data_IF_209584486450
#
_entry.id   IF_209584486450
#
_cell.length_a   1.000
_cell.length_b   1.000
_cell.length_c   1.000
_cell.angle_alpha   90.00
_cell.angle_beta   90.00
_cell.angle_gamma   90.00
#
_symmetry.space_group_name_H-M   'P 1'
#
loop_
_entity.id
_entity.type
_entity.pdbx_description
1 polymer ?
#
# COMPACT_ATOMS: atom_id res chain seq x y z
N UNK A 1 -12.87 -5.62 -11.79
CA UNK A 1 -12.03 -6.69 -12.79
C UNK A 1 -11.26 -6.50 -11.43
N UNK A 2 -10.43 -7.54 -11.44
CA UNK A 2 -9.16 -7.37 -10.46
C UNK A 2 -7.66 -7.13 -10.93
N UNK A 3 -6.99 -6.83 -10.33
CA UNK A 3 -5.68 -6.22 -10.28
C UNK A 3 -4.70 -6.70 -9.56
N UNK A 4 -3.68 -7.21 -9.57
CA UNK A 4 -2.97 -7.81 -8.44
C UNK A 4 -1.23 -6.62 -8.60
N UNK A 5 -0.61 -6.79 -7.56
CA UNK A 5 0.62 -5.85 -8.21
C UNK A 5 1.33 -5.83 -8.49
N UNK A 6 2.21 -5.28 -10.02
CA UNK A 6 2.65 -6.06 -11.32
C UNK A 6 4.22 -6.48 -11.05
N UNK A 7 4.76 -5.74 -9.41
CA UNK A 7 6.17 -6.27 -9.04
C UNK A 7 6.41 -7.11 -8.20
N UNK A 8 4.96 -8.26 -7.77
CA UNK A 8 5.15 -8.46 -6.96
C UNK A 8 6.28 -9.95 -6.84
N UNK A 9 6.57 -10.20 -7.88
CA UNK A 9 8.34 -11.21 -8.23
C UNK A 9 9.70 -10.41 -7.64
N UNK A 10 9.35 -9.71 -8.04
CA UNK A 10 10.70 -8.75 -7.17
C UNK A 10 10.55 -7.99 -6.00
N UNK A 11 9.28 -7.61 -5.61
CA UNK A 11 9.22 -7.02 -4.16
C UNK A 11 9.02 -8.24 -2.89
N UNK A 12 9.20 -9.61 -3.37
CA UNK A 12 9.36 -10.39 -2.39
C UNK A 12 10.55 -11.58 -3.22
N UNK A 13 10.68 -12.86 -2.16
CA UNK A 13 11.02 -13.78 -2.36
C UNK A 13 11.17 -14.71 -3.71
N UNK A 14 11.49 -14.97 -4.55
CA UNK A 14 11.04 -15.33 -6.29
C UNK A 14 10.54 -16.82 -5.71
N UNK A 15 10.86 -17.67 -4.86
CA UNK A 15 10.21 -18.72 -4.66
C UNK A 15 8.98 -18.71 -3.96
N UNK A 16 8.43 -17.97 -3.88
CA UNK A 16 6.87 -17.80 -2.89
C UNK A 16 5.94 -17.66 -4.23
N UNK A 17 6.10 -17.57 -5.75
CA UNK A 17 5.42 -17.57 -6.59
C UNK A 17 6.05 -18.15 -8.01
N UNK A 18 7.22 -18.51 -7.74
CA UNK A 18 8.06 -19.02 -8.90
C UNK A 18 7.60 -19.38 -9.99
N UNK A 19 6.66 -19.58 -10.31
CA UNK A 19 5.66 -19.61 -11.82
C UNK A 19 5.02 -18.60 -12.35
N UNK A 20 4.84 -17.86 -11.31
CA UNK A 20 3.46 -16.87 -11.74
C UNK A 20 4.37 -15.75 -12.30
N UNK A 21 3.72 -15.04 -13.50
CA UNK A 21 4.15 -13.85 -13.96
C UNK A 21 3.07 -12.79 -13.55
N UNK A 22 3.85 -11.63 -13.39
CA UNK A 22 3.30 -10.31 -12.94
C UNK A 22 3.51 -9.12 -14.27
N UNK A 23 2.92 -8.35 -14.27
CA UNK A 23 3.74 -7.12 -14.70
C UNK A 23 2.16 -6.28 -15.17
N UNK A 24 2.64 -5.28 -15.73
CA UNK A 24 1.70 -4.04 -16.52
C UNK A 24 1.11 -4.84 -17.85
N UNK A 25 0.13 -5.06 -17.68
CA UNK A 25 -0.64 -5.28 -19.18
C UNK A 25 -1.65 -4.69 -19.60
N UNK A 26 -1.45 -3.49 -20.88
CA UNK A 26 -3.06 -2.50 -20.89
C UNK A 26 -3.50 -3.25 -21.62
N UNK A 27 -3.08 -4.13 -22.80
CA UNK A 27 -3.73 -4.96 -24.34
C UNK A 27 -4.96 -5.74 -22.96
N UNK A 28 -4.02 -6.71 -22.22
CA UNK A 28 -4.93 -8.20 -21.21
C UNK A 28 -6.52 -7.23 -20.30
N UNK A 29 -5.56 -5.93 -19.94
CA UNK A 29 -6.67 -5.27 -19.48
C UNK A 29 -7.94 -4.77 -20.04
N UNK A 30 -7.36 -4.05 -21.25
CA UNK A 30 -8.17 -3.90 -22.01
C UNK A 30 -9.04 -5.17 -22.67
N UNK A 31 -8.95 -6.18 -22.93
CA UNK A 31 -9.27 -7.36 -23.27
C UNK A 31 -10.68 -7.64 -22.57
N UNK A 32 -9.84 -7.66 -20.99
CA UNK A 32 -11.00 -7.89 -19.62
C UNK A 32 -11.96 -6.87 -19.41
N UNK A 33 -11.88 -5.40 -20.05
CA UNK A 33 -13.11 -4.51 -20.06
C UNK A 33 -14.01 -4.85 -20.92
N UNK A 34 -13.07 -5.21 -22.31
CA UNK A 34 -13.67 -5.51 -23.58
C UNK A 34 -15.01 -6.45 -23.39
N UNK A 35 -14.38 -7.64 -23.07
CA UNK A 35 -15.14 -8.77 -22.37
C UNK A 35 -16.62 -8.81 -21.04
N UNK A 36 -16.19 -7.38 -20.70
CA UNK A 36 -17.01 -7.24 -19.30
C UNK A 36 -17.91 -6.82 -20.05
N UNK A 37 -17.59 -5.73 -20.96
CA UNK A 37 -18.23 -4.41 -21.49
C UNK A 37 -19.63 -5.47 -22.45
N UNK A 38 -18.76 -6.57 -23.10
CA UNK A 38 -19.59 -7.83 -24.49
C UNK A 38 -20.54 -8.54 -23.49
N UNK A 39 -20.39 -8.75 -22.44
CA UNK A 39 -21.27 -9.79 -21.07
C UNK A 39 -22.29 -8.61 -20.88
N UNK A 40 -22.37 -7.24 -21.23
CA UNK A 40 -23.55 -6.58 -20.78
C UNK A 40 -23.07 -5.56 -19.10
N UNK A 41 -22.04 -5.26 -19.15
CA UNK A 41 -21.70 -4.40 -18.37
C UNK A 41 -21.87 -3.03 -18.23
N UNK A 42 -22.69 -2.39 -16.99
CA UNK A 42 -23.21 -1.10 -17.59
C UNK A 42 -22.13 -0.33 -16.49
N UNK A 43 -21.35 -0.53 -15.60
CA UNK A 43 -20.09 -0.23 -15.18
C UNK A 43 -19.07 -0.96 -14.87
N UNK A 44 -18.09 -0.80 -15.41
CA UNK A 44 -16.51 -1.42 -15.21
C UNK A 44 -15.81 -0.77 -14.17
N UNK A 45 -15.57 -1.05 -12.98
CA UNK A 45 -14.83 -0.64 -11.77
C UNK A 45 -13.40 -1.70 -12.12
N UNK A 46 -12.56 -1.53 -12.03
CA UNK A 46 -10.80 -1.92 -11.64
C UNK A 46 -10.91 -1.70 -10.24
N UNK A 47 -10.65 -3.09 -9.45
CA UNK A 47 -10.18 -2.98 -7.70
C UNK A 47 -8.57 -3.43 -8.05
N UNK A 48 -7.89 -2.55 -8.26
CA UNK A 48 -6.58 -2.62 -8.27
C UNK A 48 -5.64 -2.67 -7.06
N UNK A 49 -4.47 -2.86 -7.45
CA UNK A 49 -2.92 -2.81 -6.70
C UNK A 49 -1.68 -2.76 -7.41
N UNK A 50 -1.78 -2.19 -8.53
CA UNK A 50 -0.68 -1.23 -8.72
C UNK A 50 -0.24 -0.50 -7.98
N UNK A 51 -0.70 0.48 -7.67
CA UNK A 51 -0.22 2.00 -7.53
C UNK A 51 -0.75 3.33 -7.79
N UNK A 52 -1.04 4.12 -7.19
CA UNK A 52 -1.68 5.87 -7.31
C UNK A 52 -1.09 6.24 -9.15
N UNK A 53 0.30 6.34 -9.11
CA UNK A 53 0.77 7.16 -10.20
C UNK A 53 0.50 5.86 -11.49
N UNK A 54 0.54 4.61 -10.91
CA UNK A 54 0.70 3.60 -12.35
C UNK A 54 -1.14 3.90 -12.78
N UNK A 55 -1.94 3.76 -11.65
CA UNK A 55 -3.24 3.46 -11.89
C UNK A 55 -3.62 5.22 -12.99
N UNK A 56 -2.75 5.75 -12.56
CA UNK A 56 -3.70 7.02 -13.07
C UNK A 56 -2.56 6.77 -14.89
N UNK A 57 -2.08 6.51 -14.90
CA UNK A 57 -1.57 6.35 -16.17
C UNK A 57 -1.67 5.18 -17.19
N UNK A 58 -2.12 4.10 -16.34
CA UNK A 58 -3.67 3.01 -17.09
C UNK A 58 -4.51 3.71 -17.62
N UNK A 59 -5.06 4.39 -16.18
CA UNK A 59 -6.47 4.91 -16.97
C UNK A 59 -6.58 5.80 -18.06
N UNK A 60 -5.05 6.67 -18.51
CA UNK A 60 -5.36 7.50 -19.60
C UNK A 60 -4.63 6.37 -20.86
N UNK A 61 -4.84 5.03 -20.45
CA UNK A 61 -4.60 4.22 -21.98
C UNK A 61 -5.60 3.23 -22.21
N UNK A 62 -6.28 2.51 -21.02
CA UNK A 62 -7.50 1.43 -21.48
C UNK A 62 -8.65 2.35 -21.16
N UNK A 63 -9.56 1.95 -22.25
CA UNK A 63 -10.69 2.40 -22.39
C UNK A 63 -11.79 1.70 -21.51
N UNK A 64 -12.98 2.14 -21.40
CA UNK A 64 -13.99 2.01 -20.90
C UNK A 64 -14.42 1.62 -19.32
N UNK A 65 -13.58 1.71 -18.73
CA UNK A 65 -13.09 1.94 -17.33
C UNK A 65 -13.78 2.96 -16.63
N UNK A 66 -15.08 3.13 -15.87
CA UNK A 66 -15.35 3.91 -15.18
C UNK A 66 -14.33 4.44 -14.10
N UNK A 67 -13.97 3.19 -12.73
CA UNK A 67 -13.54 4.19 -11.95
C UNK A 67 -12.63 2.42 -11.35
N UNK A 68 -11.13 3.23 -11.08
CA UNK A 68 -10.43 2.23 -10.18
C UNK A 68 -9.89 2.66 -9.09
N UNK A 69 -10.04 1.76 -8.49
CA UNK A 69 -9.82 1.75 -6.70
C UNK A 69 -8.98 1.10 -6.63
N UNK A 70 -7.80 1.84 -6.53
CA UNK A 70 -6.18 1.21 -6.37
C UNK A 70 -5.67 1.07 -4.71
N UNK A 71 -4.53 0.89 -4.91
CA UNK A 71 -4.19 0.47 -3.34
C UNK A 71 -2.85 0.28 -3.48
N UNK A 72 -1.83 -0.22 -2.84
CA UNK A 72 -0.19 -0.21 -2.52
C UNK A 72 0.38 1.62 -2.70
N UNK A 73 0.05 2.16 -3.31
CA UNK A 73 1.05 3.36 -2.52
C UNK A 73 0.10 4.29 -1.24
N UNK A 74 -0.71 3.93 -0.71
CA UNK A 74 -1.55 4.17 0.49
C UNK A 74 -1.83 5.52 0.64
N UNK A 75 -2.39 6.25 -0.64
CA UNK A 75 -2.46 7.81 -1.20
C UNK A 75 -4.68 7.66 -0.05
N UNK A 76 -4.08 8.68 0.58
CA UNK A 76 -5.70 9.14 0.76
C UNK A 76 -6.31 10.09 -0.12
N UNK A 77 -7.10 9.67 -1.17
CA UNK A 77 -7.32 10.79 -2.14
C UNK A 77 -9.13 11.14 -2.15
N UNK A 78 -9.11 12.20 -1.72
CA UNK A 78 -10.20 13.54 -0.72
C UNK A 78 -10.91 13.02 -2.01
N UNK A 79 -10.82 13.12 -3.31
CA UNK A 79 -11.94 13.51 -4.46
C UNK A 79 -10.99 12.40 -5.23
N UNK A 80 -12.01 11.71 -6.11
CA UNK A 80 -11.58 10.90 -7.28
C UNK A 80 -11.13 11.98 -8.77
N UNK A 81 -10.10 11.29 -9.10
CA UNK A 81 -9.34 12.23 -9.91
C UNK A 81 -9.68 11.66 -11.41
N UNK A 82 -10.64 12.67 -12.44
CA UNK A 82 -10.82 12.29 -13.72
C UNK A 82 -9.81 11.95 -14.42
N UNK A 83 -9.12 10.92 -15.06
CA UNK A 83 -8.25 10.56 -16.11
C UNK A 83 -9.08 10.66 -17.55
N UNK A 84 -8.55 11.82 -18.43
CA UNK A 84 -8.99 11.64 -19.70
C UNK A 84 -8.42 10.34 -20.63
N UNK A 85 -8.85 9.70 -21.40
CA UNK A 85 -8.53 8.87 -22.19
C UNK A 85 -9.53 8.40 -23.46
N UNK A 86 -8.84 7.90 -25.00
CA UNK A 86 -9.62 7.61 -26.04
C UNK A 86 -10.96 7.39 -26.29
N UNK A 87 -11.45 6.73 -25.13
CA UNK A 87 -12.90 6.15 -24.74
C UNK A 87 -13.98 7.21 -23.61
N UNK A 88 -13.15 8.22 -23.32
CA UNK A 88 -13.81 8.43 -21.93
C UNK A 88 -13.31 9.63 -20.89
N UNK A 89 -13.38 9.33 -19.99
CA UNK A 89 -12.72 9.46 -18.85
C UNK A 89 -13.06 8.30 -17.58
N UNK A 90 -11.68 8.20 -16.74
CA UNK A 90 -11.66 7.00 -15.98
C UNK A 90 -11.67 7.94 -14.69
N UNK A 91 -12.12 7.27 -13.49
CA UNK A 91 -12.18 8.56 -12.37
C UNK A 91 -11.13 7.30 -11.61
N UNK A 92 -10.28 7.36 -10.83
CA UNK A 92 -9.38 6.97 -9.93
C UNK A 92 -9.33 7.21 -8.69
N UNK A 93 -9.17 6.96 -7.45
CA UNK A 93 -8.84 7.00 -6.20
C UNK A 93 -8.49 5.81 -5.18
N UNK A 94 -7.80 6.05 -4.08
CA UNK A 94 -7.30 5.38 -3.21
C UNK A 94 -8.18 6.08 -1.86
N UNK A 95 -7.58 4.88 -0.66
CA UNK A 95 -8.67 5.10 0.45
C UNK A 95 -7.54 5.05 1.47
N UNK A 96 -6.38 5.43 1.49
CA UNK A 96 -5.52 5.22 2.31
C UNK A 96 -4.85 4.03 2.79
N UNK A 97 -4.87 3.73 3.92
CA UNK A 97 -4.31 2.21 4.65
C UNK A 97 -4.65 1.84 6.25
N UNK A 98 -4.31 1.09 6.73
CA UNK A 98 -4.33 0.78 8.04
C UNK A 98 -5.99 1.15 8.42
N UNK A 99 -7.29 1.09 7.45
CA UNK A 99 -8.78 0.77 7.82
C UNK A 99 -8.86 2.80 8.35
N UNK A 100 -7.95 3.61 7.62
CA UNK A 100 -8.11 4.81 8.61
C UNK A 100 -9.36 5.96 7.72
N UNK A 101 -9.62 5.51 6.34
CA UNK A 101 -10.40 5.59 5.47
C UNK A 101 -11.50 4.59 4.97
N UNK A 102 -13.19 4.68 4.46
CA UNK A 102 -13.85 4.27 4.06
C UNK A 102 -13.76 5.07 2.37
N UNK A 103 -13.01 4.72 1.07
CA UNK A 103 -14.09 5.28 0.16
C UNK A 103 -15.08 4.76 -0.60
N UNK A 104 -16.05 5.72 -0.86
CA UNK A 104 -17.58 5.42 -0.93
C UNK A 104 -18.04 6.11 -2.37
N UNK A 105 -17.83 5.43 -3.33
CA UNK A 105 -18.61 6.06 -4.85
C UNK A 105 -20.05 5.25 -4.93
N UNK A 106 -21.23 6.39 -5.30
CA UNK A 106 -22.22 6.07 -5.46
C UNK A 106 -22.30 6.62 -7.09
N UNK A 107 -22.67 5.83 -8.25
CA UNK A 107 -22.68 6.26 -9.34
C UNK A 107 -24.18 6.17 -10.46
N UNK A 108 -24.50 7.44 -10.86
CA UNK A 108 -26.07 7.12 -11.74
C UNK A 108 -26.06 6.69 -12.79
N UNK A 109 -26.61 5.74 -13.15
CA UNK A 109 -26.44 4.69 -14.47
C UNK A 109 -28.01 5.10 -14.93
N UNK A 110 -27.50 5.62 -16.06
CA UNK A 110 -29.22 5.64 -17.37
C UNK A 110 -28.73 5.38 -18.94
N UNK A 111 -29.25 4.98 -19.53
CA UNK A 111 -29.12 4.43 -20.68
C UNK A 111 -28.25 3.52 -20.86
N UNK A 112 -27.92 2.77 -19.88
CA UNK A 112 -26.49 1.60 -19.90
C UNK A 112 -24.66 2.52 -19.21
N UNK A 113 -24.88 3.72 -19.52
CA UNK A 113 -24.08 4.41 -19.03
C UNK A 113 -24.03 5.60 -17.31
N UNK A 114 -22.41 5.71 -17.21
CA UNK A 114 -22.57 6.79 -16.03
C UNK A 114 -22.56 8.06 -16.64
N UNK A 115 -23.51 8.72 -16.00
CA UNK A 115 -24.17 10.08 -16.20
C UNK A 115 -23.72 10.80 -15.17
N UNK A 116 -23.29 10.40 -13.76
CA UNK A 116 -22.96 11.64 -13.03
C UNK A 116 -22.12 10.42 -12.10
N UNK A 117 -22.16 10.87 -11.12
CA UNK A 117 -20.99 10.10 -9.67
C UNK A 117 -20.79 11.40 -8.37
N UNK A 118 -20.87 10.74 -7.18
CA UNK A 118 -20.16 11.09 -6.14
C UNK A 118 -19.54 10.24 -5.24
N UNK A 119 -18.16 10.94 -5.32
CA UNK A 119 -17.18 10.38 -4.35
C UNK A 119 -17.60 10.92 -2.84
N UNK A 120 -16.70 10.31 -1.93
CA UNK A 120 -16.61 10.87 -0.42
C UNK A 120 -15.71 9.51 0.26
N UNK A 121 -14.28 10.11 0.85
CA UNK A 121 -13.64 9.64 1.57
C UNK A 121 -14.14 10.00 2.77
N UNK A 122 -14.61 9.02 3.46
CA UNK A 122 -14.73 8.81 5.19
C UNK A 122 -13.86 8.43 6.12
N UNK A 123 -13.17 9.31 7.05
CA UNK A 123 -12.44 8.81 7.99
C UNK A 123 -12.91 8.35 8.97
N UNK A 124 -12.11 6.88 9.45
CA UNK A 124 -12.93 6.32 10.13
C UNK A 124 -12.59 6.34 11.80
N UNK A 125 -12.87 7.17 12.64
CA UNK A 125 -12.56 7.43 13.91
C UNK A 125 -13.09 6.56 14.73
N UNK A 126 -12.66 5.58 15.28
CA UNK A 126 -13.54 4.33 16.45
C UNK A 126 -13.84 4.47 17.62
N UNK A 127 -13.32 5.64 17.89
CA UNK A 127 -14.49 6.49 19.46
C UNK A 127 -15.43 7.51 19.04
N UNK A 128 -15.77 7.47 17.94
CA UNK A 128 -17.27 7.88 17.39
C UNK A 128 -17.82 6.99 16.53
N UNK A 129 -17.58 5.49 16.56
CA UNK A 129 -18.50 4.74 15.73
C UNK A 129 -18.96 3.39 17.29
N UNK A 130 -19.80 2.88 16.26
CA UNK A 130 -20.30 2.01 17.48
C UNK A 130 -19.83 0.29 17.28
N UNK A 131 -18.72 -0.07 17.53
CA UNK A 131 -18.16 -1.31 16.95
C UNK A 131 -19.29 -2.49 16.70
N UNK A 132 -18.93 -3.17 15.86
CA UNK A 132 -19.83 -4.38 15.26
C UNK A 132 -19.76 -5.18 16.30
N UNK A 133 -20.77 -6.10 17.08
CA UNK A 133 -20.39 -6.61 17.62
C UNK A 133 -20.16 -8.45 17.53
N UNK A 134 -20.55 -8.58 16.16
CA UNK A 134 -19.56 -10.14 15.78
C UNK A 134 -18.82 -9.55 15.51
N UNK A 135 -18.04 -8.56 14.96
CA UNK A 135 -17.14 -8.61 14.69
C UNK A 135 -15.59 -8.48 15.76
N UNK A 136 -16.15 -7.75 16.59
CA UNK A 136 -15.65 -7.46 17.94
C UNK A 136 -14.98 -9.13 18.80
N UNK A 137 -16.01 -8.97 18.71
CA UNK A 137 -16.28 -10.67 19.43
C UNK A 137 -15.30 -11.52 18.86
N UNK A 138 -15.69 -11.54 17.62
CA UNK A 138 -14.58 -12.73 16.68
C UNK A 138 -12.99 -11.99 16.54
N UNK A 139 -12.98 -10.91 16.93
CA UNK A 139 -11.77 -10.45 17.06
C UNK A 139 -11.09 -10.41 18.86
N UNK A 140 -11.83 -10.14 19.39
CA UNK A 140 -11.12 -10.94 20.79
C UNK A 140 -11.01 -12.22 21.08
N UNK A 141 -11.79 -13.10 20.20
CA UNK A 141 -12.04 -14.88 20.53
C UNK A 141 -10.24 -14.98 19.65
N UNK A 142 -10.14 -14.74 18.76
CA UNK A 142 -8.81 -15.00 18.03
C UNK A 142 -7.28 -13.76 18.88
N UNK A 143 -7.78 -12.91 19.24
CA UNK A 143 -6.21 -12.70 20.09
C UNK A 143 -6.09 -13.19 21.64
N UNK A 144 -7.37 -13.39 21.81
CA UNK A 144 -7.06 -14.05 23.11
C UNK A 144 -5.98 -15.07 23.56
N UNK A 145 -5.65 -16.19 22.91
CA UNK A 145 -4.43 -16.84 23.04
C UNK A 145 -3.24 -16.11 23.01
N UNK A 146 -3.02 -14.95 22.78
CA UNK A 146 -1.80 -14.26 21.80
C UNK A 146 -1.63 -12.58 23.07
N UNK A 147 -2.88 -12.23 23.57
CA UNK A 147 -2.55 -11.52 24.20
C UNK A 147 -1.70 -10.54 25.16
N UNK A 148 -1.16 -11.63 25.91
CA UNK A 148 -0.48 -11.63 26.73
C UNK A 148 0.82 -10.79 26.38
N UNK A 149 1.27 -11.50 25.08
CA UNK A 149 2.89 -11.37 24.24
C UNK A 149 2.48 -10.22 23.47
N UNK A 150 1.40 -9.94 23.24
CA UNK A 150 0.91 -8.60 22.04
C UNK A 150 1.04 -7.44 23.12
N UNK A 151 0.27 -7.67 23.89
CA UNK A 151 0.68 -6.64 25.30
C UNK A 151 1.66 -6.27 26.13
N UNK A 152 2.98 -7.14 25.80
CA UNK A 152 4.24 -7.00 26.40
C UNK A 152 4.80 -5.43 26.00
N UNK A 153 5.20 -4.91 27.08
CA UNK A 153 5.84 -3.21 27.29
C UNK A 153 7.05 -3.53 27.21
N UNK A 154 7.63 -2.86 26.03
CA UNK A 154 9.12 -2.93 25.70
C UNK A 154 9.62 -1.44 26.35
N UNK A 155 9.05 -0.36 26.01
CA UNK A 155 9.67 0.98 26.03
C UNK A 155 8.19 1.82 26.37
N UNK A 156 9.06 3.28 26.04
CA UNK A 156 7.80 4.32 26.31
C UNK A 156 9.11 5.56 25.38
N UNK A 157 8.22 5.73 24.32
CA UNK A 157 8.68 6.50 23.44
C UNK A 157 8.75 8.47 24.22
N UNK A 158 10.21 8.90 23.70
CA UNK A 158 10.15 10.65 24.54
C UNK A 158 9.34 11.45 23.25
N UNK A 159 9.51 10.55 21.95
CA UNK A 159 9.18 11.61 20.71
C UNK A 159 8.10 10.82 19.40
N UNK A 160 7.93 11.49 18.61
CA UNK A 160 7.14 11.06 17.56
C UNK A 160 7.62 9.68 16.89
N UNK A 161 7.01 8.62 16.41
CA UNK A 161 7.33 7.81 15.91
C UNK A 161 6.59 7.37 14.69
N UNK A 162 7.14 7.43 13.67
CA UNK A 162 6.54 7.38 12.40
C UNK A 162 7.52 6.74 11.01
N UNK A 163 7.39 6.28 10.19
CA UNK A 163 7.44 5.46 9.29
C UNK A 163 7.69 6.35 7.68
N UNK A 164 6.52 6.64 7.58
CA UNK A 164 6.18 7.11 6.37
C UNK A 164 6.98 8.31 6.17
N UNK A 165 7.82 8.20 5.06
CA UNK A 165 8.42 9.59 4.21
C UNK A 165 9.24 8.86 3.48
N UNK A 166 9.90 9.82 2.11
CA UNK A 166 10.53 9.16 1.44
C UNK A 166 12.12 8.84 1.66
N UNK A 167 12.51 9.51 2.69
CA UNK A 167 13.96 9.24 3.05
C UNK A 167 14.02 9.00 4.37
N UNK A 168 13.50 9.14 5.17
CA UNK A 168 13.50 8.74 6.54
C UNK A 168 12.17 8.72 7.34
N UNK A 169 12.02 7.44 8.37
CA UNK A 169 11.18 8.23 9.67
C UNK A 169 11.73 7.08 10.90
N UNK A 170 11.12 8.46 12.03
CA UNK A 170 11.96 8.27 13.70
C UNK A 170 11.64 6.71 13.89
N UNK A 171 10.59 5.97 13.71
CA UNK A 171 10.71 4.53 13.44
C UNK A 171 11.65 3.94 12.94
N UNK A 172 11.82 3.84 11.61
CA UNK A 172 13.09 3.25 10.79
C UNK A 172 14.39 3.88 11.67
N UNK A 173 14.95 4.91 11.83
CA UNK A 173 16.23 5.29 12.92
C UNK A 173 15.90 4.68 14.03
N UNK A 174 15.34 4.40 14.64
CA UNK A 174 15.32 3.73 15.76
C UNK A 174 15.80 2.02 15.86
N UNK A 175 15.11 1.33 14.59
CA UNK A 175 15.03 0.04 14.09
C UNK A 175 16.63 0.15 13.46
N UNK A 176 17.21 0.95 12.78
CA UNK A 176 18.55 0.79 12.33
C UNK A 176 19.80 1.19 13.45
N UNK A 177 19.54 1.97 14.46
CA UNK A 177 20.32 2.00 15.41
C UNK A 177 20.73 1.01 16.26
N UNK A 178 19.14 0.61 16.58
CA UNK A 178 19.09 -0.97 17.21
C UNK A 178 20.17 -2.63 16.15
N UNK A 179 20.15 -2.22 15.13
CA UNK A 179 20.71 -3.09 14.29
C UNK A 179 22.22 -2.94 14.50
N UNK A 180 23.06 -1.85 14.04
CA UNK A 180 23.91 -1.12 14.34
C UNK A 180 24.69 -1.78 15.77
N UNK A 181 23.87 -1.26 16.95
CA UNK A 181 23.93 -1.76 17.95
C UNK A 181 24.00 -3.07 18.22
N UNK A 182 23.63 -3.90 17.73
CA UNK A 182 23.03 -5.25 18.53
C UNK A 182 24.10 -6.72 17.26
N UNK A 183 24.11 -5.57 15.96
CA UNK A 183 25.04 -6.72 14.66
C UNK A 183 26.86 -5.85 14.71
N UNK A 184 26.88 -4.77 15.49
CA UNK A 184 28.25 -3.68 15.56
C UNK A 184 28.62 -3.43 13.54
N UNK A 185 27.43 -2.97 13.21
CA UNK A 185 27.82 -2.77 11.79
C UNK A 185 27.94 -1.08 11.72
N UNK A 186 28.78 -0.54 10.82
CA UNK A 186 28.54 0.86 10.52
C UNK A 186 27.67 1.84 9.85
N UNK A 187 26.55 1.13 9.09
CA UNK A 187 25.56 1.74 8.10
C UNK A 187 24.56 0.35 8.24
N UNK A 188 23.32 0.86 8.69
CA UNK A 188 22.05 0.08 8.56
C UNK A 188 21.29 0.56 7.54
N UNK A 189 20.64 -0.49 6.96
CA UNK A 189 19.28 -0.60 5.75
C UNK A 189 17.83 -1.06 6.48
N UNK A 190 17.02 0.11 7.02
CA UNK A 190 15.67 -0.59 6.98
C UNK A 190 15.02 -0.94 5.21
N UNK A 191 14.08 -1.19 5.09
CA UNK A 191 13.49 -1.72 4.04
C UNK A 191 12.55 -0.30 4.15
N UNK A 192 12.05 0.33 3.72
CA UNK A 192 11.07 1.63 3.23
C UNK A 192 9.66 1.61 3.38
N UNK A 193 9.48 0.69 3.95
CA UNK A 193 8.09 0.14 3.65
C UNK A 193 6.43 1.01 4.23
N UNK A 194 5.69 0.88 3.47
CA UNK A 194 4.48 2.16 3.51
C UNK A 194 3.46 1.14 4.91
N UNK A 195 3.50 0.39 5.17
CA UNK A 195 2.26 -0.38 6.43
C UNK A 195 3.24 0.36 7.47
N UNK A 196 2.68 -0.09 8.49
CA UNK A 196 2.83 0.42 10.21
C UNK A 196 1.83 1.42 10.38
N UNK A 197 2.23 1.81 12.30
CA UNK A 197 1.34 2.81 12.66
C UNK A 197 2.82 3.91 13.12
N UNK A 198 1.93 4.85 13.73
CA UNK A 198 2.74 6.43 14.35
C UNK A 198 2.24 5.62 15.94
N UNK A 199 3.19 6.47 16.54
CA UNK A 199 3.11 6.63 18.37
C UNK A 199 3.51 7.85 18.20
N UNK A 200 3.05 8.66 19.64
CA UNK A 200 2.91 10.02 20.23
C UNK A 200 4.12 9.79 21.34
N UNK A 201 4.38 11.11 21.66
CA UNK A 201 5.19 11.11 22.69
C UNK A 201 4.94 10.51 23.91
N UNK A 202 5.35 9.73 24.51
CA UNK A 202 4.63 9.62 25.89
C UNK A 202 4.33 7.82 25.51
N UNK A 203 3.80 7.36 24.24
CA UNK A 203 3.18 6.41 24.19
C UNK A 203 3.77 5.10 24.29
N UNK A 204 3.15 3.68 25.18
CA UNK A 204 4.11 2.57 25.25
C UNK A 204 4.33 1.89 23.98
N UNK A 205 5.18 1.59 23.93
CA UNK A 205 5.95 0.66 22.77
C UNK A 205 5.57 -0.95 23.16
N UNK A 206 4.61 -1.86 22.51
CA UNK A 206 4.05 -2.74 23.06
C UNK A 206 4.76 -3.68 21.81
N UNK A 207 5.18 -5.66 22.00
CA UNK A 207 5.75 -6.01 21.20
C UNK A 207 4.49 -6.40 20.03
N UNK A 208 3.20 -5.56 19.80
CA UNK A 208 2.30 -5.85 18.79
C UNK A 208 2.94 -4.79 18.25
N UNK A 209 2.63 -3.53 18.68
CA UNK A 209 3.40 -2.15 18.09
C UNK A 209 4.70 -2.29 17.19
N UNK A 210 5.42 -3.06 17.41
CA UNK A 210 7.14 -2.98 17.14
C UNK A 210 6.90 -4.16 16.06
N UNK A 211 5.86 -4.89 16.21
CA UNK A 211 5.75 -6.02 15.00
C UNK A 211 5.13 -5.61 14.28
N UNK A 212 3.76 -4.67 14.36
CA UNK A 212 3.39 -3.93 13.22
C UNK A 212 4.94 -3.01 12.47
N UNK A 213 5.68 -2.90 13.18
CA UNK A 213 6.85 -2.34 12.17
C UNK A 213 7.64 -3.34 11.34
N UNK A 214 7.75 -4.51 11.49
CA UNK A 214 8.31 -6.00 11.14
C UNK A 214 7.69 -7.09 10.53
N UNK A 215 6.54 -6.88 10.42
CA UNK A 215 5.83 -8.20 10.04
C UNK A 215 5.77 -8.53 9.10
N UNK A 216 7.19 -8.97 8.19
CA UNK A 216 7.22 -9.89 7.39
C UNK A 216 7.50 -11.40 7.49
N UNK A 217 7.12 -12.31 6.36
CA UNK A 217 7.43 -13.72 6.93
C UNK A 217 8.60 -13.99 6.08
N UNK A 218 9.77 -13.17 6.07
CA UNK A 218 10.82 -13.61 5.95
C UNK A 218 11.71 -12.28 6.43
N UNK A 219 11.51 -11.66 7.59
CA UNK A 219 12.40 -11.19 8.43
C UNK A 219 13.86 -11.10 8.84
N UNK A 220 14.40 -11.82 8.12
CA UNK A 220 15.96 -12.15 8.33
C UNK A 220 17.04 -10.83 8.44
N UNK A 221 17.19 -10.24 9.78
CA UNK A 221 18.30 -9.56 10.47
C UNK A 221 19.66 -9.98 9.59
N UNK A 222 20.65 -9.09 8.64
CA UNK A 222 22.05 -9.85 8.18
C UNK A 222 22.97 -8.95 8.02
N UNK A 223 24.01 -9.14 8.98
CA UNK A 223 24.79 -8.10 8.54
C UNK A 223 26.32 -8.93 7.10
N UNK A 224 26.28 -7.84 6.78
CA UNK A 224 27.53 -8.39 5.13
C UNK A 224 27.96 -6.90 4.93
N UNK A 225 29.56 -7.82 4.25
CA UNK A 225 30.58 -6.50 4.50
C UNK A 225 30.48 -6.26 2.87
N UNK A 226 30.04 -4.35 2.60
CA UNK A 226 30.15 -4.43 0.90
C UNK A 226 30.79 -2.91 0.78
N UNK A 227 31.40 -2.71 -0.18
CA UNK A 227 32.66 -1.43 -0.50
C UNK A 227 31.70 -0.30 -0.43
N UNK A 228 32.03 0.85 -0.26
CA UNK A 228 31.18 2.48 -0.39
C UNK A 228 30.74 2.68 -1.64
N UNK A 229 31.53 1.88 -2.96
CA UNK A 229 31.00 1.81 -4.34
C UNK A 229 29.63 1.15 -4.62
N UNK A 230 29.50 -0.27 -3.80
CA UNK A 230 28.36 -1.05 -3.94
C UNK A 230 27.16 -0.24 -3.15
N UNK A 231 27.76 0.18 -2.07
CA UNK A 231 26.19 1.26 -1.20
C UNK A 231 26.03 2.48 -1.19
N UNK A 232 26.74 2.77 -2.80
CA UNK A 232 26.39 4.22 -3.36
C UNK A 232 25.66 3.63 -4.62
N UNK A 233 25.68 2.54 -5.03
CA UNK A 233 25.33 1.58 -6.25
C UNK A 233 23.93 1.33 -6.02
N UNK A 234 23.56 0.69 -4.40
CA UNK A 234 22.47 0.50 -4.16
C UNK A 234 21.52 1.75 -4.01
N UNK A 235 21.94 2.68 -3.34
CA UNK A 235 21.29 3.90 -2.96
C UNK A 235 20.76 4.75 -4.34
N UNK A 236 21.76 4.98 -5.99
CA UNK A 236 21.10 5.34 -6.77
C UNK A 236 20.05 4.98 -7.66
N UNK A 237 20.79 2.84 -7.72
CA UNK A 237 19.32 2.47 -8.30
C UNK A 237 18.11 2.60 -7.67
N UNK A 238 17.79 2.45 -5.75
CA UNK A 238 16.75 2.65 -5.55
C UNK A 238 16.16 4.38 -5.66
N UNK A 239 17.16 5.08 -5.71
CA UNK A 239 16.16 6.94 -6.25
C UNK A 239 16.01 6.90 -7.79
N UNK A 240 16.37 6.02 -8.73
CA UNK A 240 16.28 6.09 -9.81
C UNK A 240 15.31 4.98 -10.30
N UNK A 241 14.48 4.51 -9.38
CA UNK A 241 13.10 3.82 -8.97
C UNK A 241 12.43 4.81 -8.98
N UNK A 242 12.61 5.28 -7.34
CA UNK A 242 11.53 5.89 -6.87
C UNK A 242 11.68 7.50 -7.38
N UNK A 243 12.25 7.69 -8.12
CA UNK A 243 11.60 9.17 -8.94
C UNK A 243 11.85 9.36 -10.47
N UNK A 244 11.75 7.97 -10.52
CA UNK A 244 11.65 7.61 -12.33
C UNK A 244 10.23 8.56 -12.74
N UNK A 245 10.24 9.53 -14.00
CA UNK A 245 9.49 10.35 -14.33
C UNK A 245 8.26 9.46 -14.97
N UNK A 246 8.74 8.36 -15.62
CA UNK A 246 7.52 7.40 -15.90
C UNK A 246 6.98 6.40 -14.74
N UNK A 247 5.21 6.62 -14.46
CA UNK A 247 4.84 5.95 -13.20
C UNK A 247 4.89 4.34 -13.58
N UNK A 248 5.45 3.52 -14.63
CA UNK A 248 5.29 2.33 -15.06
C UNK A 248 6.51 1.65 -14.45
N UNK A 249 7.81 2.41 -14.22
CA UNK A 249 8.69 1.71 -13.71
C UNK A 249 9.28 2.26 -12.49
N UNK A 250 7.85 2.95 -11.97
CA UNK A 250 8.01 3.05 -10.01
C UNK A 250 7.69 1.48 -9.71
N UNK A 251 8.32 0.90 -8.85
CA UNK A 251 8.13 0.19 -8.28
C UNK A 251 8.40 -0.40 -6.99
N UNK A 252 8.63 0.84 -6.09
CA UNK A 252 8.08 0.87 -5.28
C UNK A 252 6.71 1.55 -5.09
N UNK A 253 6.05 1.66 -4.07
CA UNK A 253 4.66 2.63 -4.07
C UNK A 253 5.29 4.36 -4.11
#
# INVERSE_FOLDING_TARGET
>A
IGQAFPYTPIANPRYMVADWSFGIQDENMQAMVDEARGKGAKVVVVLSHNGMDVDLKMASRVRGIDAIFGGHTHDGVPVAIPVANAGGKTLVTNAGSNGKFLGVMDFDVRDGQVRDFRYRLLPVFANQLKPDAEMDALITKIRAPFEAKLAEKLAVTDGLLYRRGNFNGSWDQLICDALIDVQGADIAFSPGFRWGTTLLAGDTITRELLMDQVATTYSFATLTEMTGETIKTVLEDVADNLFNPDPYYQHGG
#
